data_IF_301605228883
#
_entry.id   IF_301605228883
#
_cell.length_a   1.000
_cell.length_b   1.000
_cell.length_c   1.000
_cell.angle_alpha   90.00
_cell.angle_beta   90.00
_cell.angle_gamma   90.00
#
_symmetry.space_group_name_H-M   'P 1'
#
loop_
_entity.id
_entity.type
_entity.pdbx_description
1 polymer ?
#
# COMPACT_ATOMS: atom_id res chain seq x y z
N UNK A 1 7.15 8.28 -2.84
CA UNK A 1 6.84 9.37 -3.11
C UNK A 1 5.56 9.18 -4.20
N UNK A 2 4.65 10.25 -3.14
CA UNK A 2 3.14 9.85 -3.72
C UNK A 2 2.74 11.54 -4.42
N UNK A 3 2.28 11.44 -5.64
CA UNK A 3 1.62 12.37 -5.92
C UNK A 3 0.07 12.72 -6.25
N UNK A 4 -0.67 13.76 -5.84
CA UNK A 4 -2.24 13.77 -5.91
C UNK A 4 -2.65 13.81 -7.20
N UNK A 5 -3.22 13.90 -8.28
CA UNK A 5 -4.42 14.48 -8.94
C UNK A 5 -3.95 15.64 -9.40
N UNK A 6 -4.89 16.00 -8.43
CA UNK A 6 -4.70 17.52 -8.22
C UNK A 6 -3.69 18.36 -8.72
N UNK A 7 -2.51 17.74 -8.00
CA UNK A 7 -1.14 18.43 -8.41
C UNK A 7 -0.57 17.74 -9.44
N UNK A 8 -0.94 17.01 -10.21
CA UNK A 8 -0.31 16.56 -11.59
C UNK A 8 -1.37 17.27 -12.72
N UNK A 9 -2.60 17.57 -12.54
CA UNK A 9 -3.74 18.71 -12.65
C UNK A 9 -2.81 20.33 -12.80
N UNK A 10 -2.65 20.36 -11.62
CA UNK A 10 -1.93 21.88 -11.74
C UNK A 10 -0.75 22.03 -12.28
N UNK A 11 0.45 20.54 -12.99
CA UNK A 11 1.51 20.82 -13.69
C UNK A 11 0.82 20.77 -15.19
N UNK A 12 -0.14 20.05 -15.27
CA UNK A 12 -0.59 20.20 -16.94
C UNK A 12 -1.21 21.34 -17.04
N UNK A 13 -1.90 21.91 -16.41
CA UNK A 13 -2.42 23.37 -16.75
C UNK A 13 -0.86 24.56 -16.81
N UNK A 14 -0.22 24.19 -15.88
CA UNK A 14 1.03 25.23 -16.09
C UNK A 14 1.91 24.56 -17.35
N UNK A 15 1.81 23.12 -18.38
CA UNK A 15 2.26 23.28 -19.51
C UNK A 15 1.75 23.39 -20.09
N UNK A 16 0.46 23.53 -20.24
CA UNK A 16 -0.38 24.11 -21.69
C UNK A 16 -0.35 25.42 -21.53
N UNK A 17 -0.10 26.31 -20.59
CA UNK A 17 -0.42 27.65 -20.13
C UNK A 17 -1.72 27.54 -19.98
N UNK A 18 -2.12 26.98 -19.09
CA UNK A 18 -3.57 27.24 -18.61
C UNK A 18 -4.36 27.17 -17.22
N UNK A 19 -3.06 27.99 -16.75
CA UNK A 19 -3.21 27.89 -15.04
C UNK A 19 -3.16 29.78 -14.97
N UNK A 20 -4.04 29.71 -14.08
CA UNK A 20 -3.96 30.85 -13.21
C UNK A 20 -4.64 30.40 -12.25
N UNK A 21 -4.30 31.30 -10.70
CA UNK A 21 -5.27 30.41 -9.41
C UNK A 21 -4.63 32.14 -9.12
N UNK A 22 -5.99 32.45 -7.93
CA UNK A 22 -6.17 33.49 -7.04
C UNK A 22 -6.98 33.17 -5.97
N UNK A 23 -7.04 34.53 -5.29
CA UNK A 23 -7.84 34.62 -3.94
C UNK A 23 -9.13 35.56 -4.55
N UNK A 24 -10.30 35.51 -4.31
CA UNK A 24 -11.62 36.52 -3.92
C UNK A 24 -11.43 37.87 -3.36
N UNK A 25 -11.16 38.94 -3.36
CA UNK A 25 -10.75 39.91 -2.92
C UNK A 25 -12.28 40.65 -2.81
N UNK A 26 -13.34 40.60 -3.66
CA UNK A 26 -14.06 41.31 -3.71
C UNK A 26 -15.71 40.16 -3.80
N UNK A 27 -16.73 40.36 -2.65
CA UNK A 27 -17.96 39.68 -2.82
C UNK A 27 -18.65 39.96 -4.21
N UNK A 28 -18.74 38.27 -4.26
CA UNK A 28 -19.34 38.17 -5.78
C UNK A 28 -21.39 37.86 -5.48
N UNK A 29 -21.92 37.36 -6.32
CA UNK A 29 -22.64 36.77 -6.42
C UNK A 29 -22.77 34.99 -6.28
N UNK A 30 -23.96 34.89 -6.60
CA UNK A 30 -24.09 32.95 -7.42
C UNK A 30 -24.04 32.98 -8.94
N UNK A 31 -23.61 34.01 -9.54
CA UNK A 31 -23.20 34.05 -10.76
C UNK A 31 -22.09 34.89 -11.07
N UNK A 32 -21.35 35.29 -9.81
CA UNK A 32 -20.12 36.04 -10.28
C UNK A 32 -18.74 36.02 -8.91
N UNK A 33 -18.07 35.94 -9.59
CA UNK A 33 -16.45 36.01 -8.14
C UNK A 33 -15.69 37.17 -9.12
N UNK A 34 -15.40 38.15 -7.72
CA UNK A 34 -14.86 39.57 -8.23
C UNK A 34 -13.28 39.51 -7.43
N UNK A 35 -12.33 39.97 -8.46
CA UNK A 35 -10.73 39.92 -8.12
C UNK A 35 -10.30 40.66 -8.48
N UNK A 36 -9.59 41.38 -8.11
CA UNK A 36 -9.16 43.11 -8.59
C UNK A 36 -7.85 42.55 -9.56
N UNK A 37 -6.96 41.55 -8.89
CA UNK A 37 -5.97 41.08 -9.87
C UNK A 37 -6.27 40.69 -11.30
N UNK A 38 -8.00 40.46 -11.87
CA UNK A 38 -8.61 39.91 -12.78
C UNK A 38 -8.42 41.01 -13.89
N UNK A 39 -8.08 42.38 -13.38
CA UNK A 39 -8.50 44.10 -14.00
C UNK A 39 -6.90 43.87 -14.98
N UNK A 40 -6.05 42.89 -14.57
CA UNK A 40 -4.25 42.93 -15.53
C UNK A 40 -4.72 42.43 -17.00
N UNK A 41 -5.92 41.53 -16.97
CA UNK A 41 -6.01 40.90 -18.12
C UNK A 41 -7.51 41.47 -19.02
N UNK A 42 -7.33 41.12 -20.14
CA UNK A 42 -8.34 41.94 -21.42
C UNK A 42 -9.25 40.90 -21.73
N UNK A 43 -10.55 41.68 -21.62
CA UNK A 43 -11.66 41.14 -21.62
C UNK A 43 -11.69 39.45 -22.18
N UNK A 44 -11.19 39.45 -23.54
CA UNK A 44 -10.96 38.52 -24.62
C UNK A 44 -9.48 37.54 -23.67
N UNK A 45 -9.01 37.72 -22.63
CA UNK A 45 -8.64 36.53 -22.37
C UNK A 45 -9.32 35.36 -21.82
N UNK A 46 -10.93 35.77 -21.92
CA UNK A 46 -11.63 34.48 -21.51
C UNK A 46 -12.39 34.43 -22.89
N UNK A 47 -12.01 32.99 -23.12
CA UNK A 47 -12.47 32.75 -24.90
C UNK A 47 -13.52 31.69 -24.50
N UNK A 48 -13.84 31.29 -25.77
CA UNK A 48 -15.44 30.46 -25.82
C UNK A 48 -16.11 29.42 -24.94
N UNK A 49 -14.72 28.48 -24.09
CA UNK A 49 -15.02 27.68 -23.52
C UNK A 49 -13.69 27.70 -22.13
N UNK A 50 -13.88 28.76 -20.99
CA UNK A 50 -13.45 28.64 -19.86
C UNK A 50 -14.17 28.36 -18.76
N UNK A 51 -13.41 27.76 -17.53
CA UNK A 51 -14.11 26.83 -16.29
C UNK A 51 -13.92 27.84 -15.25
N UNK A 52 -13.95 27.93 -14.40
CA UNK A 52 -13.40 28.28 -12.78
C UNK A 52 -13.91 27.42 -12.10
N UNK A 53 -12.69 26.75 -11.51
CA UNK A 53 -12.94 25.74 -10.12
C UNK A 53 -12.94 26.33 -8.96
N UNK A 54 -13.69 25.99 -7.75
CA UNK A 54 -13.48 26.68 -6.38
C UNK A 54 -12.00 25.75 -5.85
N UNK A 55 -11.22 25.90 -5.41
CA UNK A 55 -9.88 25.09 -4.93
C UNK A 55 -9.83 25.26 -2.83
N UNK A 56 -11.04 25.87 -2.50
CA UNK A 56 -11.08 26.03 -1.25
C UNK A 56 -13.16 26.02 -1.18
N UNK A 57 -13.47 25.46 0.30
CA UNK A 57 -14.80 25.07 0.51
C UNK A 57 -15.28 26.76 1.05
N UNK A 58 -15.93 27.49 0.06
CA UNK A 58 -16.54 28.62 0.17
C UNK A 58 -18.02 28.41 1.64
N UNK A 59 -17.62 29.58 2.30
CA UNK A 59 -18.79 29.20 3.57
C UNK A 59 -20.37 29.65 3.20
N UNK A 60 -20.89 28.31 3.14
CA UNK A 60 -22.45 27.81 3.03
C UNK A 60 -22.45 26.42 2.32
N UNK A 61 -23.17 26.59 0.99
CA UNK A 61 -23.63 25.29 0.16
C UNK A 61 -22.90 24.76 -0.86
N UNK A 62 -22.03 25.74 -1.77
CA UNK A 62 -20.97 25.79 -2.70
C UNK A 62 -19.63 24.68 -1.86
N UNK A 63 -19.30 23.61 -2.83
CA UNK A 63 -18.68 22.67 -2.32
C UNK A 63 -17.08 22.93 -2.88
N UNK A 64 -16.01 22.63 -2.54
CA UNK A 64 -14.69 22.52 -2.73
C UNK A 64 -14.38 21.62 -4.63
N UNK A 65 -13.76 22.25 -5.20
CA UNK A 65 -14.13 21.68 -6.51
C UNK A 65 -15.37 21.89 -7.10
N UNK A 66 -16.42 22.54 -6.96
CA UNK A 66 -17.47 23.26 -7.76
C UNK A 66 -17.03 23.69 -8.98
N UNK A 67 -17.32 22.89 -9.80
CA UNK A 67 -16.80 24.26 -11.81
C UNK A 67 -18.02 24.79 -12.23
N UNK A 68 -17.58 25.61 -12.27
CA UNK A 68 -18.19 26.74 -13.15
C UNK A 68 -17.82 27.04 -14.69
N UNK A 69 -18.80 26.99 -15.92
CA UNK A 69 -18.34 27.71 -16.97
C UNK A 69 -18.30 29.13 -16.55
N UNK A 70 -17.50 29.61 -17.30
CA UNK A 70 -17.24 31.09 -17.31
C UNK A 70 -18.14 32.01 -18.55
N UNK A 71 -18.89 32.96 -18.21
CA UNK A 71 -19.00 33.51 -19.24
C UNK A 71 -18.52 34.84 -20.17
N UNK A 72 -18.04 35.36 -19.11
CA UNK A 72 -17.11 36.80 -19.41
C UNK A 72 -16.24 37.46 -18.22
N UNK A 73 -15.54 38.28 -18.79
CA UNK A 73 -14.80 38.89 -17.47
C UNK A 73 -15.15 40.36 -17.78
N UNK A 74 -15.21 41.29 -16.72
CA UNK A 74 -15.24 42.15 -16.70
C UNK A 74 -13.89 43.60 -15.91
N UNK A 75 -13.43 43.40 -16.99
CA UNK A 75 -11.61 44.06 -16.66
C UNK A 75 -11.46 44.92 -16.03
N UNK A 76 -12.59 46.30 -15.77
CA UNK A 76 -12.64 47.20 -15.16
C UNK A 76 -12.64 47.42 -13.68
N UNK A 77 -13.64 46.33 -13.48
CA UNK A 77 -14.02 45.62 -12.18
C UNK A 77 -13.50 44.36 -11.91
N UNK A 78 -12.85 43.79 -12.58
CA UNK A 78 -12.28 42.34 -12.13
C UNK A 78 -13.21 41.28 -11.37
N UNK A 79 -14.70 41.46 -12.78
CA UNK A 79 -15.47 40.22 -12.31
C UNK A 79 -15.71 39.23 -13.26
N UNK A 80 -15.76 38.37 -13.00
CA UNK A 80 -15.60 37.13 -14.07
C UNK A 80 -17.62 36.42 -13.47
N UNK A 81 -17.52 36.54 -14.56
CA UNK A 81 -19.84 35.64 -14.80
C UNK A 81 -19.55 34.61 -14.98
N UNK A 82 -20.25 34.32 -13.97
CA UNK A 82 -20.21 32.46 -14.20
C UNK A 82 -21.50 32.07 -14.43
N UNK A 83 -21.57 30.60 -14.85
CA UNK A 83 -22.83 29.75 -14.44
C UNK A 83 -22.96 29.42 -13.17
N UNK A 84 -24.46 29.87 -12.44
CA UNK A 84 -24.21 29.67 -11.02
C UNK A 84 -24.18 29.23 -10.26
N UNK A 85 -23.12 29.18 -9.26
CA UNK A 85 -22.73 28.27 -8.16
C UNK A 85 -23.96 28.04 -6.98
N UNK A 86 -24.41 26.70 -6.81
CA UNK A 86 -25.36 27.11 -5.71
C UNK A 86 -25.11 27.84 -4.13
N UNK A 87 -24.47 28.63 -3.77
CA UNK A 87 -23.96 29.66 -3.54
C UNK A 87 -23.19 30.72 -3.58
N UNK A 88 -23.42 32.13 -3.12
CA UNK A 88 -22.20 32.86 -3.79
C UNK A 88 -21.16 32.62 -2.87
N UNK A 89 -19.92 32.18 -3.64
CA UNK A 89 -18.66 31.96 -3.04
C UNK A 89 -17.96 32.88 -1.93
N UNK A 90 -18.46 34.15 -2.25
CA UNK A 90 -17.91 35.29 -0.94
C UNK A 90 -16.78 35.96 -1.36
N UNK A 91 -16.07 36.37 -0.58
CA UNK A 91 -14.56 37.29 -0.47
C UNK A 91 -13.65 36.04 0.03
N UNK A 92 -12.19 35.89 -0.03
CA UNK A 92 -11.15 35.21 0.73
C UNK A 92 -11.41 34.07 0.17
N UNK A 93 -12.09 32.91 -0.98
CA UNK A 93 -12.34 31.85 -1.70
C UNK A 93 -10.83 31.69 -2.74
N UNK A 94 -10.11 30.44 -2.44
CA UNK A 94 -9.21 30.30 -3.31
C UNK A 94 -10.09 29.28 -4.65
N UNK A 95 -9.68 30.02 -5.90
CA UNK A 95 -9.62 29.57 -6.89
C UNK A 95 -8.42 29.26 -8.45
N UNK A 96 -9.37 28.43 -9.47
CA UNK A 96 -8.43 28.11 -10.26
C UNK A 96 -9.19 28.88 -11.70
N UNK A 97 -8.32 29.33 -12.84
CA UNK A 97 -9.17 29.28 -13.57
C UNK A 97 -8.80 28.41 -15.24
N UNK A 98 -9.44 28.06 -15.93
CA UNK A 98 -8.97 26.70 -16.81
C UNK A 98 -9.25 27.17 -18.70
N UNK A 99 -8.48 27.57 -18.70
CA UNK A 99 -9.36 28.29 -20.46
C UNK A 99 -9.55 27.59 -21.27
N UNK A 100 -8.62 26.81 -21.27
CA UNK A 100 -8.59 25.62 -22.87
C UNK A 100 -9.93 23.80 -22.43
N UNK A 101 -9.38 23.81 -21.27
CA UNK A 101 -10.13 22.24 -21.34
C UNK A 101 -10.67 22.51 -19.47
N UNK A 102 -11.59 21.57 -19.51
CA UNK A 102 -12.40 21.55 -18.17
C UNK A 102 -11.63 20.50 -17.37
N UNK A 103 -11.72 21.05 -15.84
CA UNK A 103 -11.16 20.50 -15.00
C UNK A 103 -11.03 18.50 -15.13
N UNK A 104 -12.47 18.43 -14.79
CA UNK A 104 -12.61 16.93 -15.28
C UNK A 104 -11.90 15.97 -16.45
N UNK A 105 -11.46 16.92 -17.53
CA UNK A 105 -11.10 16.06 -18.74
C UNK A 105 -9.39 16.08 -18.60
N UNK A 106 -8.81 16.67 -17.86
CA UNK A 106 -7.86 16.71 -17.42
C UNK A 106 -7.41 15.74 -16.60
N UNK A 107 -8.26 15.71 -15.52
CA UNK A 107 -8.17 14.55 -14.90
C UNK A 107 -8.61 13.01 -15.70
N UNK A 108 -8.92 13.27 -16.44
CA UNK A 108 -9.99 11.66 -17.30
C UNK A 108 -8.25 11.72 -18.21
N UNK A 109 -7.86 12.55 -18.81
CA UNK A 109 -6.58 12.09 -19.26
C UNK A 109 -5.09 12.18 -18.60
N UNK A 110 -5.54 12.91 -17.45
CA UNK A 110 -4.00 12.07 -16.54
C UNK A 110 -4.16 10.49 -15.78
N UNK A 111 -5.28 9.78 -15.68
CA UNK A 111 -5.81 8.55 -15.71
C UNK A 111 -5.48 7.45 -16.81
N UNK A 112 -6.12 8.26 -17.75
CA UNK A 112 -5.76 7.61 -19.30
C UNK A 112 -4.17 7.53 -19.55
N UNK A 113 -3.47 8.50 -19.62
CA UNK A 113 -1.86 8.80 -20.01
C UNK A 113 -1.30 8.04 -18.73
N UNK A 114 -1.52 7.40 -17.12
CA UNK A 114 -0.70 6.58 -16.67
C UNK A 114 -1.05 5.22 -17.04
N UNK A 115 -2.00 4.98 -17.06
CA UNK A 115 -2.46 3.12 -18.13
C UNK A 115 -1.53 3.38 -19.58
N UNK A 116 -1.55 4.50 -19.98
CA UNK A 116 -1.01 4.01 -21.44
C UNK A 116 0.86 4.49 -21.60
N UNK A 117 0.90 4.80 -20.82
CA UNK A 117 2.67 5.44 -20.56
C UNK A 117 3.32 3.60 -19.77
N UNK A 118 2.35 2.87 -19.47
CA UNK A 118 3.10 1.78 -19.25
C UNK A 118 3.44 0.75 -20.51
N UNK A 119 4.64 0.25 -20.39
CA UNK A 119 5.81 0.23 -19.25
C UNK A 119 6.81 0.68 -18.98
N UNK A 120 7.02 1.93 -20.17
CA UNK A 120 7.43 3.10 -19.66
C UNK A 120 7.82 4.08 -18.52
N UNK A 121 6.76 4.43 -17.98
CA UNK A 121 6.30 4.39 -16.78
C UNK A 121 5.41 3.35 -15.60
N UNK A 122 6.30 3.24 -14.73
CA UNK A 122 6.10 1.89 -13.82
C UNK A 122 6.01 2.78 -12.56
N UNK A 123 5.71 1.76 -11.53
CA UNK A 123 5.64 1.83 -10.14
C UNK A 123 6.58 0.93 -9.92
N UNK A 124 7.77 1.58 -8.95
CA UNK A 124 8.95 0.50 -8.79
C UNK A 124 8.65 0.02 -7.55
N UNK A 125 7.89 -1.18 -7.57
CA UNK A 125 7.73 -2.54 -6.65
C UNK A 125 9.21 -2.85 -5.92
N UNK A 126 8.93 -2.89 -4.68
CA UNK A 126 10.44 -3.61 -4.06
C UNK A 126 9.54 -3.83 -2.61
N UNK A 127 9.92 -5.13 -2.63
CA UNK A 127 9.42 -5.83 -1.25
C UNK A 127 10.67 -6.98 -0.78
N UNK A 128 10.42 -6.67 0.71
CA UNK A 128 11.33 -7.16 1.77
C UNK A 128 10.87 -8.11 2.76
N UNK A 129 9.50 -8.76 2.99
CA UNK A 129 8.94 -9.40 3.99
C UNK A 129 9.43 -10.99 3.60
N UNK A 130 9.26 -11.68 2.06
CA UNK A 130 9.25 -12.63 1.88
C UNK A 130 10.95 -13.68 2.61
N UNK A 131 10.70 -14.40 3.15
CA UNK A 131 11.39 -15.60 3.77
C UNK A 131 11.82 -16.80 2.83
N UNK A 132 13.18 -17.10 2.29
CA UNK A 132 13.27 -17.96 1.16
C UNK A 132 12.88 -19.30 1.79
N UNK A 133 12.68 -20.60 1.32
CA UNK A 133 11.87 -21.84 1.87
C UNK A 133 10.84 -22.03 2.93
N UNK A 134 10.59 -21.16 3.83
CA UNK A 134 9.29 -20.68 4.32
C UNK A 134 7.98 -21.17 3.77
N UNK A 135 7.26 -22.04 4.30
CA UNK A 135 6.17 -22.89 4.13
C UNK A 135 4.75 -22.18 4.49
N UNK A 136 5.17 -21.18 5.24
CA UNK A 136 4.04 -20.16 5.74
C UNK A 136 3.92 -19.10 4.60
N UNK A 137 2.41 -18.48 4.63
CA UNK A 137 2.70 -17.16 3.85
C UNK A 137 2.72 -15.98 5.23
N UNK A 138 2.69 -14.95 4.65
CA UNK A 138 3.01 -13.42 5.36
C UNK A 138 3.30 -14.20 6.90
N UNK A 139 4.19 -14.45 7.02
CA UNK A 139 5.31 -15.15 8.24
C UNK A 139 5.67 -13.62 8.80
N UNK A 140 5.67 -12.77 8.02
CA UNK A 140 6.14 -11.25 8.71
C UNK A 140 5.09 -10.89 9.44
N UNK A 141 3.86 -11.32 9.01
CA UNK A 141 2.37 -10.71 9.79
C UNK A 141 2.53 -9.27 9.09
N UNK A 142 2.70 -8.93 7.70
CA UNK A 142 2.72 -7.44 7.14
C UNK A 142 1.10 -7.25 6.63
N UNK A 143 0.50 -8.44 6.25
CA UNK A 143 -0.86 -8.46 5.52
C UNK A 143 -2.22 -8.05 6.63
N UNK A 144 -3.09 -6.95 6.61
CA UNK A 144 -4.08 -7.16 7.60
C UNK A 144 -5.41 -6.64 7.05
N UNK A 145 -6.26 -7.26 7.33
CA UNK A 145 -7.66 -7.11 6.17
C UNK A 145 -8.02 -5.77 7.24
N UNK A 146 -8.05 -5.70 8.36
CA UNK A 146 -8.39 -4.48 9.66
C UNK A 146 -7.13 -5.00 10.37
N UNK A 147 -7.11 -3.56 11.34
CA UNK A 147 -5.93 -3.69 12.39
C UNK A 147 -6.14 -4.74 13.88
N UNK A 148 -7.32 -5.67 13.33
CA UNK A 148 -8.05 -6.39 14.60
C UNK A 148 -7.50 -8.39 13.64
N UNK A 149 -7.26 -8.14 12.29
CA UNK A 149 -7.02 -9.29 11.55
C UNK A 149 -6.74 -9.55 10.71
N UNK A 150 -5.91 -10.64 10.79
CA UNK A 150 -4.38 -10.72 10.10
C UNK A 150 -4.86 -11.56 8.92
N UNK A 151 -4.48 -10.91 7.60
CA UNK A 151 -5.58 -11.77 6.27
C UNK A 151 -5.20 -13.23 6.36
N UNK A 152 -4.22 -13.84 6.22
CA UNK A 152 -3.68 -15.52 5.87
C UNK A 152 -3.11 -15.70 7.61
N UNK A 153 -3.71 -15.69 8.56
CA UNK A 153 -3.58 -16.24 9.82
C UNK A 153 -5.26 -16.02 10.93
N UNK A 154 -5.17 -16.71 11.26
CA UNK A 154 -6.48 -17.52 12.19
C UNK A 154 -6.13 -17.41 13.59
N UNK A 155 -7.31 -16.58 14.66
CA UNK A 155 -6.52 -16.66 16.27
C UNK A 155 -7.87 -17.87 16.37
N UNK A 156 -7.73 -18.61 17.69
CA UNK A 156 -8.46 -19.25 18.23
C UNK A 156 -8.48 -18.80 19.39
N UNK A 157 -9.72 -18.58 20.03
CA UNK A 157 -9.94 -18.08 21.42
C UNK A 157 -9.19 -16.49 22.31
N UNK A 158 -7.99 -15.95 21.25
CA UNK A 158 -7.70 -14.95 21.39
C UNK A 158 -7.64 -13.70 20.75
N UNK A 159 -7.26 -12.23 21.29
CA UNK A 159 -7.50 -11.17 20.31
C UNK A 159 -6.38 -11.05 19.82
N UNK A 160 -5.81 -10.98 18.31
CA UNK A 160 -4.95 -10.49 17.99
C UNK A 160 -5.11 -8.73 16.91
N UNK A 161 -4.39 -7.75 17.06
CA UNK A 161 -4.38 -6.66 17.13
C UNK A 161 -2.71 -6.38 16.33
N UNK A 162 -3.17 -5.75 15.34
CA UNK A 162 -1.81 -4.73 14.67
C UNK A 162 -1.25 -3.76 15.40
N UNK A 163 0.14 -4.13 15.71
CA UNK A 163 0.89 -3.05 15.88
C UNK A 163 2.29 -2.24 15.18
N UNK A 164 2.20 -1.20 14.65
CA UNK A 164 2.75 -0.80 14.49
C UNK A 164 3.89 0.42 15.51
N UNK A 165 4.32 0.01 16.59
CA UNK A 165 5.04 0.67 17.34
C UNK A 165 6.22 0.16 17.36
N UNK A 166 7.20 1.41 17.14
CA UNK A 166 8.71 0.84 16.89
C UNK A 166 9.16 0.25 17.70
N UNK A 167 8.96 -0.07 19.36
CA UNK A 167 9.86 -0.59 20.06
C UNK A 167 9.23 -2.47 19.90
N UNK A 168 7.88 -2.34 19.56
CA UNK A 168 6.91 -4.04 19.30
C UNK A 168 6.96 -4.07 18.67
N UNK A 169 7.59 -3.66 17.49
CA UNK A 169 7.55 -3.97 15.83
C UNK A 169 9.15 -4.78 15.51
N UNK A 170 9.32 -6.19 15.34
CA UNK A 170 10.38 -6.53 14.89
C UNK A 170 10.88 -6.59 13.80
N UNK A 171 10.44 -6.67 12.79
CA UNK A 171 10.58 -6.77 11.47
C UNK A 171 9.25 -5.64 10.33
N UNK A 172 9.70 -5.09 9.74
CA UNK A 172 8.70 -4.37 8.40
C UNK A 172 8.05 -3.24 8.96
N UNK A 173 6.59 -2.79 9.03
CA UNK A 173 6.16 -1.98 9.25
C UNK A 173 5.15 -2.56 10.46
N UNK A 174 4.60 -3.75 10.82
CA UNK A 174 3.88 -4.20 11.50
C UNK A 174 4.30 -5.65 12.30
N UNK A 175 3.88 -5.89 13.10
CA UNK A 175 3.75 -7.18 13.92
C UNK A 175 2.54 -7.54 15.10
N UNK A 176 2.64 -8.50 15.14
CA UNK A 176 0.87 -9.10 15.86
C UNK A 176 0.95 -9.13 17.17
N UNK A 177 0.43 -8.24 17.69
CA UNK A 177 0.07 -8.31 19.01
C UNK A 177 -1.09 -8.99 19.93
N UNK A 178 -1.09 -9.94 20.86
CA UNK A 178 -1.52 -11.18 20.94
C UNK A 178 -1.83 -11.04 22.61
N UNK A 179 -3.62 -10.64 22.76
CA UNK A 179 -3.43 -10.38 24.10
C UNK A 179 -5.33 -10.51 24.29
N UNK A 180 -5.82 -10.39 25.62
CA UNK A 180 -6.83 -10.27 26.54
C UNK A 180 -7.74 -11.74 26.93
N UNK A 181 -7.12 -12.99 26.03
CA UNK A 181 -7.22 -14.09 26.33
C UNK A 181 -6.71 -15.55 26.45
N UNK A 182 -6.08 -16.47 26.87
CA UNK A 182 -5.34 -17.39 26.43
C UNK A 182 -6.01 -18.56 25.48
N UNK A 183 -5.15 -18.36 24.19
CA UNK A 183 -5.28 -19.08 22.99
C UNK A 183 -4.12 -19.00 22.05
N UNK A 184 -4.41 -19.61 21.06
CA UNK A 184 -3.26 -19.53 19.35
C UNK A 184 -3.32 -19.14 18.12
N UNK A 185 -2.93 -18.18 17.44
CA UNK A 185 -2.68 -17.95 16.79
C UNK A 185 -1.83 -18.87 15.57
N UNK A 186 -2.66 -19.29 13.88
CA UNK A 186 -2.14 -20.32 13.49
C UNK A 186 -2.40 -20.34 12.27
N UNK A 187 -1.99 -21.04 11.46
CA UNK A 187 -2.03 -21.10 9.60
C UNK A 187 -2.02 -22.74 9.76
N UNK A 188 -3.16 -23.66 8.81
CA UNK A 188 -3.52 -24.83 8.37
C UNK A 188 -3.37 -25.26 7.30
N UNK A 189 -3.67 -26.21 7.18
CA UNK A 189 -3.68 -27.16 5.44
C UNK A 189 -4.85 -26.54 4.71
N UNK A 190 -6.26 -26.21 5.56
CA UNK A 190 -7.48 -25.70 5.29
C UNK A 190 -7.10 -24.52 4.42
N UNK A 191 -5.91 -23.38 5.13
CA UNK A 191 -5.86 -21.99 4.68
C UNK A 191 -4.86 -22.25 3.28
N UNK A 192 -4.23 -23.01 3.60
CA UNK A 192 -2.68 -23.34 3.03
C UNK A 192 -2.12 -25.10 2.25
N UNK A 193 -3.24 -25.49 1.37
CA UNK A 193 -2.97 -26.94 0.70
C UNK A 193 -1.18 -27.46 0.67
N UNK A 194 -0.93 -26.70 0.57
CA UNK A 194 1.26 -26.64 0.13
C UNK A 194 1.93 -27.34 2.12
N UNK A 195 0.88 -27.07 3.14
CA UNK A 195 1.47 -27.85 4.29
C UNK A 195 1.00 -29.19 4.20
N UNK A 196 0.47 -29.80 2.85
CA UNK A 196 0.09 -31.31 3.51
C UNK A 196 1.58 -31.95 3.30
N UNK A 197 2.35 -31.35 1.80
CA UNK A 197 3.66 -31.66 1.35
C UNK A 197 4.86 -31.77 2.51
N UNK A 198 4.67 -31.45 4.08
CA UNK A 198 5.44 -31.35 4.89
C UNK A 198 4.87 -33.17 5.47
N UNK A 199 3.76 -33.96 4.80
CA UNK A 199 3.58 -35.43 5.62
C UNK A 199 4.67 -35.95 5.63
N UNK A 200 5.05 -36.61 6.61
CA UNK A 200 6.06 -37.50 6.80
C UNK A 200 7.51 -37.10 6.78
N UNK A 201 7.30 -35.37 6.83
CA UNK A 201 8.90 -34.89 7.06
C UNK A 201 9.07 -34.73 8.55
N UNK A 202 10.22 -33.77 8.68
CA UNK A 202 11.06 -33.27 9.68
C UNK A 202 10.77 -31.77 9.60
N UNK A 203 10.52 -30.89 10.50
CA UNK A 203 10.11 -29.19 10.12
C UNK A 203 10.88 -28.44 11.16
N UNK A 204 11.33 -27.52 11.04
CA UNK A 204 11.41 -26.31 12.26
C UNK A 204 10.35 -25.15 11.77
N UNK A 205 9.98 -25.15 13.07
CA UNK A 205 9.57 -23.95 13.30
C UNK A 205 9.40 -22.87 14.30
N UNK A 206 9.87 -21.50 13.54
CA UNK A 206 10.28 -20.51 14.73
C UNK A 206 9.44 -19.34 14.31
N UNK A 207 9.65 -18.31 15.45
CA UNK A 207 8.76 -17.28 15.94
C UNK A 207 9.98 -16.71 16.60
N UNK A 208 9.90 -14.91 16.25
CA UNK A 208 10.19 -13.88 17.24
C UNK A 208 9.68 -13.45 18.12
N UNK A 209 9.63 -13.74 19.25
CA UNK A 209 8.71 -13.28 20.36
C UNK A 209 9.09 -11.88 21.22
N UNK A 210 8.08 -11.61 21.48
CA UNK A 210 8.65 -10.46 22.92
C UNK A 210 7.37 -10.97 23.62
N UNK A 211 7.09 -11.00 25.28
CA UNK A 211 6.56 -10.89 26.10
C UNK A 211 6.93 -10.54 27.18
N UNK A 212 6.25 -9.51 28.46
CA UNK A 212 6.34 -9.11 29.41
C UNK A 212 6.32 -9.83 30.74
N UNK A 213 5.50 -11.60 30.76
CA UNK A 213 5.43 -12.50 31.44
C UNK A 213 5.75 -13.49 31.32
N UNK A 214 6.52 -14.31 32.23
CA UNK A 214 6.96 -15.35 31.90
C UNK A 214 6.00 -16.65 31.72
N UNK A 215 5.94 -17.78 31.00
CA UNK A 215 5.60 -18.44 30.54
C UNK A 215 3.64 -17.90 29.57
N UNK A 216 3.81 -16.77 29.29
CA UNK A 216 2.59 -16.49 28.42
C UNK A 216 2.68 -16.83 26.95
N UNK A 217 4.04 -16.98 26.48
CA UNK A 217 4.38 -17.20 25.00
C UNK A 217 4.87 -18.10 24.81
N UNK A 218 4.94 -18.89 23.84
CA UNK A 218 5.12 -20.59 22.92
C UNK A 218 4.54 -20.80 21.48
N UNK A 219 5.42 -21.94 21.48
CA UNK A 219 5.26 -22.05 19.74
C UNK A 219 4.54 -23.57 19.65
N UNK A 220 3.91 -23.90 18.85
CA UNK A 220 3.81 -25.51 18.76
C UNK A 220 3.74 -26.09 16.84
N UNK A 221 3.35 -27.18 16.72
CA UNK A 221 3.55 -28.01 15.79
C UNK A 221 2.43 -28.82 15.77
N UNK A 222 1.43 -28.86 15.85
CA UNK A 222 0.10 -30.06 15.44
C UNK A 222 0.22 -30.54 14.39
N UNK A 223 -0.01 -32.11 14.07
CA UNK A 223 -0.20 -32.69 13.13
C UNK A 223 -1.74 -33.35 12.99
N UNK A 224 -2.31 -33.10 13.44
CA UNK A 224 -4.16 -33.64 13.72
C UNK A 224 -3.98 -34.45 14.76
N UNK A 225 -3.00 -34.85 15.25
CA UNK A 225 -3.22 -36.26 16.32
C UNK A 225 -2.49 -35.50 17.98
N UNK A 226 -0.80 -35.35 17.32
CA UNK A 226 0.15 -34.56 18.46
C UNK A 226 0.49 -33.44 18.38
N UNK A 227 0.17 -32.55 19.73
CA UNK A 227 1.00 -31.27 19.38
C UNK A 227 2.40 -31.34 20.37
N UNK A 228 3.85 -30.56 19.59
CA UNK A 228 4.88 -30.49 20.25
C UNK A 228 4.93 -29.29 20.23
N UNK A 229 5.42 -28.55 21.45
CA UNK A 229 6.09 -27.35 21.87
C UNK A 229 6.73 -27.36 22.20
N UNK A 230 7.08 -25.60 21.68
CA UNK A 230 8.88 -25.14 22.50
C UNK A 230 8.61 -24.76 23.76
N UNK A 231 9.69 -24.34 24.46
CA UNK A 231 9.95 -23.57 25.90
C UNK A 231 9.15 -22.72 25.88
N UNK A 232 8.92 -21.89 26.73
CA UNK A 232 8.30 -20.47 27.22
C UNK A 232 9.02 -19.73 27.14
N UNK A 233 8.42 -18.69 26.22
CA UNK A 233 9.34 -16.72 26.41
C UNK A 233 9.57 -16.97 27.93
N UNK A 234 11.00 -16.37 28.35
CA UNK A 234 11.15 -16.16 29.95
C UNK A 234 10.36 -15.41 30.14
N UNK A 235 10.17 -13.83 29.51
CA UNK A 235 8.99 -13.39 29.99
C UNK A 235 9.64 -11.32 30.48
N UNK A 236 10.57 -11.15 29.99
CA UNK A 236 11.80 -10.19 30.38
C UNK A 236 11.02 -9.02 29.67
N UNK A 237 10.50 -8.78 29.03
CA UNK A 237 9.82 -7.57 28.53
C UNK A 237 10.86 -6.83 26.96
N UNK A 238 11.79 -8.28 26.51
CA UNK A 238 12.48 -8.23 25.59
C UNK A 238 12.31 -8.84 24.48
N UNK A 239 12.21 -8.66 22.93
CA UNK A 239 12.53 -9.54 21.78
C UNK A 239 13.43 -10.60 22.44
N UNK A 240 12.79 -11.37 21.50
CA UNK A 240 14.32 -12.93 21.24
C UNK A 240 15.13 -12.63 20.41
N UNK A 241 16.04 -12.95 20.89
CA UNK A 241 17.85 -12.58 19.65
C UNK A 241 17.37 -13.44 18.34
N UNK A 242 18.09 -12.38 17.55
CA UNK A 242 17.71 -13.09 15.71
C UNK A 242 18.15 -14.71 15.55
N UNK A 243 19.02 -14.84 16.54
CA UNK A 243 19.89 -16.13 16.45
C UNK A 243 19.06 -17.31 17.44
N UNK A 244 18.62 -16.75 18.23
CA UNK A 244 17.62 -17.31 19.26
C UNK A 244 16.39 -17.43 19.43
N UNK A 245 15.70 -17.23 18.25
CA UNK A 245 14.05 -17.25 18.18
C UNK A 245 13.59 -18.37 18.77
N UNK A 246 12.21 -18.44 19.55
CA UNK A 246 11.10 -19.18 19.59
C UNK A 246 11.40 -20.33 18.63
N UNK A 247 11.89 -21.75 18.71
CA UNK A 247 11.82 -22.74 18.17
C UNK A 247 11.44 -24.21 18.57
N UNK A 248 10.57 -24.83 18.17
CA UNK A 248 10.30 -26.47 18.00
C UNK A 248 10.47 -26.87 16.53
N UNK A 249 10.57 -28.11 16.72
CA UNK A 249 11.14 -29.01 15.52
C UNK A 249 10.60 -30.49 16.18
N UNK A 250 9.52 -30.97 15.09
CA UNK A 250 8.72 -31.93 14.57
C UNK A 250 8.76 -32.88 13.62
N UNK A 251 8.60 -34.24 13.55
CA UNK A 251 8.42 -34.97 11.98
C UNK A 251 6.85 -34.83 12.14
N UNK A 252 6.46 -34.22 11.37
CA UNK A 252 4.67 -34.55 10.62
C UNK A 252 4.34 -35.97 10.39
N UNK A 253 3.40 -36.56 11.29
CA UNK A 253 2.77 -37.86 10.74
C UNK A 253 2.99 -38.09 9.40
N UNK A 254 2.85 -39.50 8.41
CA UNK A 254 2.99 -39.76 7.30
C UNK A 254 1.55 -39.41 7.15
N UNK A 255 0.37 -39.65 7.59
CA UNK A 255 -0.66 -39.38 7.10
C UNK A 255 -1.45 -38.66 8.09
N UNK A 256 -1.16 -37.13 8.34
CA UNK A 256 -1.95 -36.28 9.15
C UNK A 256 -3.17 -35.92 8.94
N UNK A 257 -4.00 -35.67 9.87
CA UNK A 257 -5.38 -35.67 9.54
C UNK A 257 -5.38 -34.04 9.41
N UNK A 258 -4.42 -33.01 9.75
CA UNK A 258 -3.96 -31.76 9.91
C UNK A 258 -3.03 -31.09 9.94
N UNK A 259 -2.19 -30.37 9.97
CA UNK A 259 -0.99 -29.52 9.69
C UNK A 259 -0.88 -28.27 10.37
N UNK A 260 -0.88 -27.93 11.68
CA UNK A 260 -0.92 -26.42 12.09
C UNK A 260 0.32 -26.04 12.52
N UNK A 261 0.70 -24.97 12.09
CA UNK A 261 1.78 -24.16 13.18
C UNK A 261 1.68 -23.06 13.71
N UNK A 262 1.59 -23.49 15.49
CA UNK A 262 0.56 -22.65 16.25
C UNK A 262 1.44 -21.64 17.10
N UNK A 263 0.57 -20.52 17.25
CA UNK A 263 1.51 -19.47 17.94
C UNK A 263 0.86 -18.95 19.20
N UNK A 264 0.93 -19.58 20.44
CA UNK A 264 0.28 -19.38 21.64
C UNK A 264 0.21 -18.43 22.42
N UNK A 265 -0.45 -17.67 23.41
CA UNK A 265 -0.57 -16.64 23.73
C UNK A 265 -1.53 -17.59 25.50
N UNK A 266 -0.60 -18.55 26.43
CA UNK A 266 -1.44 -19.17 27.82
C UNK A 266 -1.67 -18.48 28.85
N UNK A 267 -1.38 -16.97 29.02
CA UNK A 267 -1.88 -15.79 29.95
C UNK A 267 -2.66 -15.35 29.23
N UNK A 268 -3.91 -15.29 29.71
CA UNK A 268 -4.81 -14.40 29.68
C UNK A 268 -4.75 -12.76 29.95
N UNK A 269 -3.85 -12.98 30.92
CA UNK A 269 -3.67 -11.04 31.71
C UNK A 269 -2.44 -10.56 30.87
N UNK A 270 -1.35 -11.89 30.36
CA UNK A 270 -0.26 -11.59 29.48
C UNK A 270 -0.18 -10.40 28.14
N UNK A 271 0.72 -9.55 27.64
CA UNK A 271 0.75 -9.33 26.53
C UNK A 271 1.83 -9.87 25.36
N UNK A 272 1.48 -10.29 24.34
CA UNK A 272 2.78 -10.57 23.60
C UNK A 272 2.68 -9.98 22.37
N UNK A 273 4.03 -10.04 21.89
CA UNK A 273 4.06 -10.00 20.41
C UNK A 273 4.64 -10.83 19.80
N UNK A 274 4.36 -11.20 18.66
CA UNK A 274 5.32 -12.05 17.32
C UNK A 274 5.32 -11.55 16.16
N UNK A 275 6.37 -11.41 15.40
CA UNK A 275 6.78 -11.22 14.42
C UNK A 275 7.73 -12.49 13.78
N UNK A 276 8.01 -12.65 12.00
CA UNK A 276 8.78 -13.27 11.68
C UNK A 276 8.97 -14.78 11.93
N UNK A 277 7.28 -15.46 11.68
CA UNK A 277 6.99 -17.05 11.61
C UNK A 277 7.44 -17.40 10.10
N UNK A 278 8.50 -18.38 10.33
CA UNK A 278 8.76 -19.46 9.77
C UNK A 278 9.04 -20.96 10.13
N UNK A 279 8.38 -21.35 8.81
CA UNK A 279 8.40 -22.63 9.10
C UNK A 279 9.14 -23.57 7.85
N UNK A 280 10.41 -23.88 8.43
CA UNK A 280 11.57 -24.85 7.62
C UNK A 280 11.72 -26.23 7.60
N UNK A 281 11.21 -26.49 5.88
CA UNK A 281 11.69 -28.38 5.74
C UNK A 281 11.93 -28.44 4.80
N UNK A 282 11.78 -29.24 4.33
CA UNK A 282 12.05 -30.17 2.37
C UNK A 282 12.20 -28.88 1.58
N UNK A 283 13.05 -29.21 0.55
CA UNK A 283 12.95 -28.10 -0.54
C UNK A 283 11.26 -28.29 -1.30
N UNK A 284 11.15 -27.15 -1.94
CA UNK A 284 9.87 -26.73 -2.81
C UNK A 284 8.90 -25.78 -2.30
N UNK A 285 9.08 -25.04 -0.96
CA UNK A 285 7.73 -23.96 -0.54
C UNK A 285 8.31 -23.61 -1.54
N UNK A 286 7.02 -23.12 -1.91
CA UNK A 286 6.65 -21.74 -2.53
C UNK A 286 6.15 -20.55 -1.88
N UNK A 287 6.73 -19.25 -2.77
CA UNK A 287 6.07 -18.31 -2.18
C UNK A 287 5.63 -17.64 -2.61
N UNK A 288 4.31 -17.17 -1.77
CA UNK A 288 2.99 -16.34 -2.90
C UNK A 288 3.08 -15.04 -2.79
N UNK A 289 3.81 -14.56 -4.39
CA UNK A 289 3.87 -13.16 -4.61
C UNK A 289 3.05 -12.12 -5.60
N UNK A 290 1.86 -12.77 -5.99
CA UNK A 290 0.60 -11.91 -6.61
C UNK A 290 -0.19 -10.98 -5.70
N UNK A 291 0.16 -10.78 -4.25
CA UNK A 291 -0.16 -9.65 -3.26
C UNK A 291 0.68 -8.11 -3.54
N UNK A 292 1.58 -8.65 -4.33
CA UNK A 292 2.79 -7.48 -4.44
C UNK A 292 2.50 -6.40 -5.27
N UNK A 293 1.42 -6.67 -6.35
CA UNK A 293 1.01 -5.93 -7.26
C UNK A 293 1.94 -5.57 -8.45
N UNK A 294 3.00 -6.59 -8.61
CA UNK A 294 3.23 -6.81 -9.79
C UNK A 294 2.88 -6.88 -11.46
N UNK A 295 3.05 -6.25 -12.19
CA UNK A 295 2.93 -6.81 -13.65
C UNK A 295 3.12 -8.01 -14.05
N UNK A 296 1.87 -9.04 -14.32
CA UNK A 296 1.75 -10.01 -14.40
C UNK A 296 2.04 -10.95 -13.46
N UNK A 297 2.35 -10.76 -12.07
CA UNK A 297 2.95 -11.35 -11.30
C UNK A 297 4.56 -11.49 -11.35
N UNK A 298 4.84 -11.01 -12.51
CA UNK A 298 6.29 -10.90 -12.64
C UNK A 298 7.23 -9.83 -11.69
N UNK A 299 8.00 -10.42 -10.89
CA UNK A 299 9.94 -9.49 -10.77
C UNK A 299 10.46 -9.83 -12.25
N UNK A 300 11.30 -8.04 -12.05
CA UNK A 300 12.05 -7.73 -12.38
C UNK A 300 13.75 -8.44 -12.03
N UNK A 301 14.05 -8.48 -10.67
CA UNK A 301 14.74 -8.99 -10.12
C UNK A 301 14.33 -9.87 -8.58
N UNK A 302 15.19 -11.08 -8.33
CA UNK A 302 15.18 -11.42 -7.18
C UNK A 302 16.22 -11.73 -6.56
N UNK A 303 16.41 -11.46 -5.06
CA UNK A 303 17.65 -11.08 -5.05
C UNK A 303 17.82 -11.35 -2.94
N UNK A 304 18.72 -12.55 -2.71
CA UNK A 304 18.77 -12.91 -1.16
C UNK A 304 19.90 -12.30 -0.33
N UNK A 305 18.96 -12.02 0.95
CA UNK A 305 20.13 -11.25 2.06
C UNK A 305 21.34 -12.47 2.35
N UNK A 306 22.82 -12.32 2.53
CA UNK A 306 23.80 -13.15 2.18
C UNK A 306 24.08 -13.78 3.72
N UNK A 307 24.05 -12.45 4.81
CA UNK A 307 24.29 -13.41 6.31
C UNK A 307 24.54 -12.29 7.64
N UNK A 308 23.81 -11.25 7.54
CA UNK A 308 23.74 -10.39 8.72
C UNK A 308 22.60 -9.37 9.05
N UNK A 309 21.69 -9.67 9.96
CA UNK A 309 20.42 -8.76 9.92
C UNK A 309 20.64 -7.37 10.27
N UNK A 310 21.64 -7.20 10.75
CA UNK A 310 22.01 -6.13 11.29
C UNK A 310 22.77 -4.86 10.61
N UNK A 311 23.73 -5.62 9.66
CA UNK A 311 24.79 -5.33 8.89
C UNK A 311 24.73 -4.61 7.43
N UNK A 312 22.80 -4.59 6.75
CA UNK A 312 22.70 -4.56 5.42
C UNK A 312 23.65 -4.58 4.47
N UNK A 313 24.00 -6.04 4.23
CA UNK A 313 24.78 -6.37 3.33
C UNK A 313 23.98 -5.94 1.90
N UNK A 314 24.99 -5.81 0.91
CA UNK A 314 24.22 -6.10 -0.41
C UNK A 314 23.30 -7.50 -0.60
N UNK A 315 22.21 -7.12 -1.20
CA UNK A 315 21.81 -8.10 -1.64
C UNK A 315 21.93 -9.13 -3.10
N UNK A 316 22.49 -10.47 -2.90
CA UNK A 316 22.62 -10.89 -3.84
C UNK A 316 21.63 -11.08 -4.91
N UNK A 317 21.91 -10.98 -6.43
CA UNK A 317 21.61 -11.43 -7.10
C UNK A 317 20.94 -12.79 -7.36
N UNK A 318 19.65 -14.09 -7.56
CA UNK A 318 19.51 -14.84 -7.90
C UNK A 318 19.15 -15.54 -9.21
N UNK A 319 20.01 -15.80 -9.86
CA UNK A 319 19.76 -16.46 -11.35
C UNK A 319 19.03 -17.17 -11.72
N UNK A 320 18.78 -18.30 -10.74
CA UNK A 320 17.82 -19.49 -10.93
C UNK A 320 16.22 -19.38 -9.76
N UNK A 321 15.88 -18.77 -10.40
CA UNK A 321 14.60 -18.48 -9.59
C UNK A 321 13.52 -18.67 -10.45
N UNK A 322 12.70 -19.76 -9.77
CA UNK A 322 11.23 -20.11 -10.91
C UNK A 322 9.91 -19.35 -10.82
N UNK A 323 9.56 -18.78 -11.50
CA UNK A 323 7.83 -18.10 -11.40
C UNK A 323 7.00 -19.00 -12.13
N UNK A 324 5.51 -19.04 -11.09
CA UNK A 324 4.58 -19.69 -11.95
C UNK A 324 3.25 -18.15 -12.18
N UNK A 325 3.62 -17.95 -13.37
CA UNK A 325 3.01 -16.46 -13.82
C UNK A 325 1.07 -16.76 -13.50
N UNK A 326 0.45 -17.48 -13.72
CA UNK A 326 -0.43 -17.44 -13.40
C UNK A 326 -1.15 -17.60 -12.23
N UNK A 327 -0.76 -18.58 -11.33
CA UNK A 327 -0.86 -18.38 -10.15
C UNK A 327 -0.09 -17.83 -8.96
N UNK A 328 1.25 -16.82 -9.58
CA UNK A 328 1.72 -15.73 -8.46
C UNK A 328 2.31 -16.41 -7.59
N UNK A 329 3.03 -17.32 -7.81
CA UNK A 329 3.82 -18.10 -6.87
C UNK A 329 5.06 -18.20 -7.81
N UNK A 330 6.69 -17.97 -6.15
CA UNK A 330 7.61 -18.06 -6.95
C UNK A 330 8.45 -18.82 -5.82
N UNK A 331 9.58 -19.74 -6.60
CA UNK A 331 10.23 -20.89 -6.06
C UNK A 331 11.99 -19.74 -6.00
N UNK A 332 12.35 -20.70 -5.08
CA UNK A 332 13.97 -20.45 -4.71
C UNK A 332 14.56 -21.70 -4.53
N UNK A 333 14.81 -22.43 -5.80
CA UNK A 333 16.12 -23.58 -5.50
C UNK A 333 17.36 -23.13 -4.17
N UNK A 334 17.76 -23.99 -4.10
CA UNK A 334 19.00 -24.34 -3.08
C UNK A 334 19.03 -22.67 -2.00
N UNK A 335 17.70 -22.10 -1.80
CA UNK A 335 17.85 -20.85 -1.02
C UNK A 335 16.90 -21.35 -0.08
N UNK A 336 17.17 -20.89 1.31
CA UNK A 336 15.85 -21.04 2.48
C UNK A 336 16.79 -20.34 3.65
N UNK A 337 15.60 -19.82 4.50
CA UNK A 337 15.64 -19.19 5.88
C UNK A 337 16.77 -18.05 5.78
N UNK A 338 16.47 -17.09 4.41
CA UNK A 338 16.54 -15.91 4.23
C UNK A 338 15.42 -15.02 3.07
N UNK A 339 16.00 -13.72 3.50
CA UNK A 339 15.05 -12.78 3.29
C UNK A 339 15.13 -12.70 1.55
N UNK A 340 14.30 -12.53 0.85
CA UNK A 340 14.20 -12.06 -0.70
C UNK A 340 13.84 -10.74 -0.35
N UNK A 341 14.69 -10.12 -1.52
CA UNK A 341 14.20 -8.57 -2.18
C UNK A 341 13.78 -9.06 -3.65
N UNK A 342 12.36 -8.37 -3.66
CA UNK A 342 11.24 -9.23 -4.67
C UNK A 342 11.75 -7.90 -5.39
N UNK A 343 12.12 -7.22 -6.59
CA UNK A 343 11.38 -6.18 -7.21
C UNK A 343 10.92 -6.13 -9.01
N UNK A 344 10.09 -5.27 -9.36
CA UNK A 344 9.62 -5.35 -10.07
C UNK A 344 8.85 -4.10 -10.93
N UNK A 345 8.11 -4.01 -11.66
CA UNK A 345 6.89 -3.33 -12.27
C UNK A 345 5.97 -3.49 -11.72
N UNK A 346 5.14 -2.25 -10.97
CA UNK A 346 3.54 -2.14 -10.99
C UNK A 346 2.84 -1.33 -11.62
N UNK A 347 1.90 -1.42 -12.08
CA UNK A 347 0.41 -0.59 -12.54
C UNK A 347 0.51 0.50 -12.51
N UNK A 348 0.59 1.79 -12.93
CA UNK A 348 0.16 2.91 -12.64
C UNK A 348 -1.08 3.07 -12.70
N UNK A 349 -1.63 3.83 -11.78
CA UNK A 349 -2.97 4.41 -11.92
C UNK A 349 -3.24 5.29 -10.72
N UNK A 350 -4.14 5.85 -11.23
CA UNK A 350 -4.66 7.22 -9.97
C UNK A 350 -5.65 6.37 -8.65
N UNK A 351 -5.52 6.54 -7.52
CA UNK A 351 -5.91 5.52 -6.90
C UNK A 351 -6.78 6.18 -5.98
N UNK A 352 -8.04 5.61 -5.29
CA UNK A 352 -8.45 6.17 -4.09
C UNK A 352 -9.23 5.22 -3.14
N UNK A 353 -8.39 4.52 -2.08
CA UNK A 353 -8.91 3.73 -1.51
C UNK A 353 -8.54 1.95 -2.30
N UNK A 354 -7.69 2.03 -2.99
CA UNK A 354 -7.06 1.07 -4.14
C UNK A 354 -8.08 0.95 -5.69
N UNK A 355 -8.63 1.48 -5.68
CA UNK A 355 -9.48 1.73 -6.57
C UNK A 355 -9.38 2.70 -7.71
N UNK A 356 -9.04 2.79 -9.07
CA UNK A 356 -9.02 3.58 -10.01
C UNK A 356 -10.15 5.06 -9.72
N UNK A 357 -9.32 6.21 -9.41
CA UNK A 357 -10.00 7.07 -9.58
C UNK A 357 -9.72 8.15 -10.12
N UNK A 358 -10.78 9.06 -10.96
CA UNK A 358 -10.83 10.23 -10.93
C UNK A 358 -11.00 11.52 -10.31
N UNK A 359 -10.77 11.05 -8.82
CA UNK A 359 -11.51 11.84 -8.11
C UNK A 359 -9.88 13.19 -7.47
N UNK A 360 -10.52 14.85 -7.23
CA UNK A 360 -9.25 15.34 -7.05
C UNK A 360 -8.24 14.69 -5.94
N UNK A 361 -8.42 14.39 -4.85
CA UNK A 361 -7.85 13.06 -3.99
C UNK A 361 -6.86 11.87 -4.24
N UNK A 362 -6.96 11.60 -5.75
CA UNK A 362 -6.56 10.32 -5.93
C UNK A 362 -4.77 10.66 -5.86
N UNK A 363 -4.46 9.40 -5.61
CA UNK A 363 -2.79 9.35 -5.78
C UNK A 363 -2.48 8.29 -6.90
N UNK A 364 -0.96 9.00 -6.86
CA UNK A 364 -0.26 7.68 -7.73
C UNK A 364 1.14 7.75 -7.38
N UNK A 365 1.86 6.61 -7.36
CA UNK A 365 3.37 6.25 -6.55
C UNK A 365 4.44 6.54 -7.54
N UNK A 366 4.57 7.79 -8.26
CA UNK A 366 5.82 8.51 -9.28
C UNK A 366 6.60 9.29 -8.65
N UNK A 367 7.51 9.81 -9.33
CA UNK A 367 8.26 10.95 -8.88
C UNK A 367 8.10 12.13 -9.80
N UNK A 368 9.09 13.22 -9.63
CA UNK A 368 8.92 14.55 -10.34
C UNK A 368 9.22 14.15 -12.03
N UNK A 369 10.55 13.63 -12.45
CA UNK A 369 10.55 12.85 -13.82
C UNK A 369 9.34 12.44 -14.54
N UNK A 370 8.95 11.46 -13.92
CA UNK A 370 7.58 10.67 -14.06
C UNK A 370 6.69 11.56 -14.42
N UNK A 371 6.24 12.26 -13.56
CA UNK A 371 5.41 13.68 -13.40
C UNK A 371 5.07 14.06 -14.75
N UNK A 372 6.54 14.62 -15.25
CA UNK A 372 6.43 15.42 -16.69
C UNK A 372 6.13 14.96 -17.72
N UNK A 373 6.71 13.23 -17.94
CA UNK A 373 6.22 12.30 -18.59
C UNK A 373 4.90 12.32 -18.72
N UNK A 374 4.37 12.00 -18.04
CA UNK A 374 2.44 11.83 -17.75
C UNK A 374 1.94 12.99 -18.04
N UNK A 375 2.42 14.14 -17.80
CA UNK A 375 1.14 15.30 -18.16
C UNK A 375 1.76 15.51 -19.33
N UNK A 376 3.07 15.45 -20.27
CA UNK A 376 3.31 15.19 -21.62
C UNK A 376 2.11 14.72 -22.63
N UNK A 377 2.19 13.39 -21.90
CA UNK A 377 1.28 12.16 -22.53
C UNK A 377 -0.51 12.77 -22.40
N UNK A 378 -0.35 13.36 -21.39
CA UNK A 378 -1.86 13.66 -21.08
C UNK A 378 -2.79 14.89 -21.87
N UNK A 379 -1.37 15.89 -22.08
CA UNK A 379 -1.70 17.09 -22.53
C UNK A 379 -1.41 16.67 -24.53
N UNK A 380 -1.10 15.52 -25.16
CA UNK A 380 -1.38 14.74 -26.09
C UNK A 380 -2.90 14.20 -26.18
N UNK A 381 -2.88 13.58 -25.03
CA UNK A 381 -4.34 13.06 -25.30
C UNK A 381 -5.58 13.43 -25.14
N UNK A 382 -5.77 15.32 -24.55
CA UNK A 382 -6.70 16.31 -24.83
C UNK A 382 -6.61 16.86 -25.33
N UNK A 383 -5.77 17.04 -26.82
CA UNK A 383 -5.55 17.64 -28.04
C UNK A 383 -6.11 16.46 -29.27
N UNK A 384 -5.84 15.64 -28.91
CA UNK A 384 -5.61 14.41 -29.80
C UNK A 384 -7.52 13.99 -29.95
N UNK A 385 -8.64 14.21 -28.90
CA UNK A 385 -10.08 13.90 -28.57
C UNK A 385 -10.73 14.34 -28.76
#
# INVERSE_FOLDING_TARGET
MTTTLNAAQKELSRQLGDFFNSTTDGAGTSTTLVDSVLKAYENDWIQDWPWVMLTEEPGGAAAIYDIRKVASLDNSTGTLTTLAFDAAPGTGIDYELHRLFHPDDKNRALVYAARAAFPSVHEVIRNEEIVAGNWLSDGSLERWTSSTDPTLWTADTLTVTETTTGSLVKHGATSAKLDTAAGFLYQDIGLWDDLERLAGRNVIFTVQGHCDTASCLRIAIFDGTTTTFSEYHPGNSAWTEDREPLRVEATIATTPTDVEFRIYSDVAAGTSYVDDARVMGPEGARQYIGHLGLAQNLPQRVSVEQFDYSNRAPFLALDDVRFDHESGYLRTPWVRDRRLRIEGMGYLDFLVSGVSSTAWTATINIDSPQTDILVAQAALYLYTW
#
